data_IF_434105035679
#
_entry.id   IF_434105035679
#
_cell.length_a   1.000
_cell.length_b   1.000
_cell.length_c   1.000
_cell.angle_alpha   90.00
_cell.angle_beta   90.00
_cell.angle_gamma   90.00
#
_symmetry.space_group_name_H-M   'P 1'
#
loop_
_entity.id
_entity.type
_entity.pdbx_description
1 polymer ?
#
# COMPACT_ATOMS: atom_id res chain seq x y z
N UNK A 1 -6.14 -25.73 -25.04
CA UNK A 1 -5.84 -25.08 -24.26
C UNK A 1 -5.75 -23.31 -24.74
N UNK A 2 -6.38 -22.25 -23.81
CA UNK A 2 -6.73 -20.86 -24.45
C UNK A 2 -5.30 -20.34 -24.55
N UNK A 3 -5.44 -18.96 -25.51
CA UNK A 3 -4.41 -17.99 -25.46
C UNK A 3 -4.35 -17.46 -24.88
N UNK A 4 -3.06 -17.10 -23.98
CA UNK A 4 -2.75 -16.16 -22.57
C UNK A 4 -2.59 -14.76 -22.98
N UNK A 5 -3.44 -13.71 -23.00
CA UNK A 5 -3.66 -12.53 -23.09
C UNK A 5 -3.28 -11.29 -22.22
N UNK A 6 -2.56 -10.69 -22.87
CA UNK A 6 -2.53 -9.20 -21.70
C UNK A 6 -3.00 -7.88 -22.47
N UNK A 7 -3.66 -7.02 -21.70
CA UNK A 7 -3.88 -5.68 -21.71
C UNK A 7 -3.56 -4.44 -20.80
N UNK A 8 -3.01 -3.47 -20.94
CA UNK A 8 -2.81 -2.68 -20.33
C UNK A 8 -3.88 -1.20 -20.59
N UNK A 9 -3.47 -0.61 -19.57
CA UNK A 9 -4.47 0.86 -19.65
C UNK A 9 -3.94 1.61 -18.54
N UNK A 10 -3.94 2.62 -18.51
CA UNK A 10 -3.96 4.01 -17.49
C UNK A 10 -4.52 5.07 -17.56
N UNK A 11 -5.49 5.61 -16.44
CA UNK A 11 -6.13 6.97 -16.89
C UNK A 11 -5.77 8.02 -15.48
N UNK A 12 -5.87 9.13 -15.76
CA UNK A 12 -5.68 10.13 -14.64
C UNK A 12 -7.28 10.42 -13.68
N UNK A 13 -6.98 10.55 -12.52
CA UNK A 13 -7.30 10.80 -11.21
C UNK A 13 -7.40 11.84 -10.46
N UNK A 14 -6.75 12.96 -11.49
CA UNK A 14 -6.21 14.03 -9.99
C UNK A 14 -7.58 14.58 -9.59
N UNK A 15 -7.73 15.25 -8.31
CA UNK A 15 -8.40 15.73 -7.90
C UNK A 15 -8.70 17.14 -7.90
N UNK A 16 -10.13 17.75 -7.58
CA UNK A 16 -10.33 19.05 -7.87
C UNK A 16 -9.10 19.89 -6.31
N UNK A 17 -9.04 20.83 -6.76
CA UNK A 17 -8.56 21.86 -5.46
C UNK A 17 -9.00 22.40 -4.28
N UNK A 18 -8.34 22.15 -2.81
CA UNK A 18 -9.18 22.71 -1.98
C UNK A 18 -10.13 21.44 -1.45
N UNK A 19 -9.70 19.87 -2.06
CA UNK A 19 -9.97 18.88 -1.33
C UNK A 19 -9.22 18.21 -0.75
N UNK A 20 -9.74 17.50 0.86
CA UNK A 20 -9.00 17.14 1.81
C UNK A 20 -7.74 16.08 1.29
N UNK A 21 -6.73 16.04 1.56
CA UNK A 21 -5.65 15.00 1.52
C UNK A 21 -5.48 13.98 2.84
N UNK A 22 -5.29 12.71 2.74
CA UNK A 22 -4.96 11.63 3.49
C UNK A 22 -4.00 11.67 4.31
N UNK A 23 -3.73 10.71 4.78
CA UNK A 23 -2.67 10.13 5.80
C UNK A 23 -1.98 10.26 7.03
N UNK A 24 -2.33 11.91 7.22
CA UNK A 24 -1.71 12.41 8.75
C UNK A 24 -3.13 12.28 9.25
N UNK A 25 -2.67 12.58 11.08
CA UNK A 25 -3.68 13.00 11.61
C UNK A 25 -3.75 14.76 12.02
N UNK A 26 -3.43 15.37 10.54
CA UNK A 26 -3.76 16.71 10.97
C UNK A 26 -3.91 17.26 9.69
N UNK A 27 -4.95 18.21 9.40
CA UNK A 27 -5.87 18.80 8.49
C UNK A 27 -4.90 19.49 7.30
N UNK A 28 -5.21 18.85 6.07
CA UNK A 28 -4.29 19.03 4.33
C UNK A 28 -5.50 19.13 3.91
N UNK A 29 -5.18 20.27 2.77
CA UNK A 29 -5.93 20.30 2.10
C UNK A 29 -5.14 20.71 0.33
N UNK A 30 -5.43 20.11 -0.70
CA UNK A 30 -4.67 20.50 -2.12
C UNK A 30 -4.66 21.63 -2.57
N UNK A 31 -3.85 22.25 -2.50
CA UNK A 31 -3.18 23.45 -3.25
C UNK A 31 -2.63 23.71 -4.47
N UNK A 32 -2.59 22.46 -5.06
CA UNK A 32 -1.88 22.49 -6.22
C UNK A 32 -1.11 20.79 -6.53
N UNK A 33 -0.50 20.86 -7.64
CA UNK A 33 0.10 19.36 -8.37
C UNK A 33 1.27 19.58 -8.18
N UNK A 34 2.40 18.06 -7.64
CA UNK A 34 3.46 17.70 -8.22
C UNK A 34 4.01 17.38 -9.04
N UNK A 35 2.85 16.48 -9.36
CA UNK A 35 2.54 15.37 -10.70
C UNK A 35 1.29 14.96 -10.55
N UNK A 36 0.38 13.71 -11.56
CA UNK A 36 -0.44 13.54 -11.80
C UNK A 36 -0.77 12.52 -10.43
N UNK A 37 -1.77 11.63 -10.28
CA UNK A 37 -2.19 10.67 -9.57
C UNK A 37 -2.59 10.00 -11.22
N UNK A 38 -2.49 8.83 -11.27
CA UNK A 38 -3.01 7.89 -11.77
C UNK A 38 -3.89 6.54 -11.39
N UNK A 39 -4.92 5.75 -12.10
CA UNK A 39 -4.62 4.45 -11.63
C UNK A 39 -4.13 3.48 -13.36
N UNK A 40 -4.07 2.70 -13.30
CA UNK A 40 -3.20 1.46 -13.58
C UNK A 40 -4.46 0.69 -14.00
N UNK A 41 -4.69 -0.55 -15.12
CA UNK A 41 -4.80 -2.12 -15.24
C UNK A 41 -4.08 -2.88 -15.97
N UNK A 42 -4.01 -3.99 -15.55
CA UNK A 42 -3.66 -4.93 -16.51
C UNK A 42 -4.67 -6.18 -16.58
N UNK A 43 -5.22 -5.99 -17.06
CA UNK A 43 -6.07 -7.55 -17.83
C UNK A 43 -5.45 -8.65 -18.40
N UNK A 44 -6.11 -10.13 -17.48
CA UNK A 44 -5.20 -10.72 -17.88
C UNK A 44 -6.25 -11.77 -18.42
N UNK A 45 -5.98 -12.01 -19.27
CA UNK A 45 -6.92 -13.27 -20.15
C UNK A 45 -6.57 -14.65 -20.51
N UNK A 46 -7.20 -16.09 -19.81
CA UNK A 46 -6.82 -17.14 -20.79
C UNK A 46 -7.93 -17.84 -20.90
N UNK A 47 -8.59 -18.69 -22.37
CA UNK A 47 -9.60 -19.05 -22.79
C UNK A 47 -10.72 -17.89 -22.27
N UNK A 48 -11.92 -18.75 -21.24
CA UNK A 48 -13.02 -17.25 -21.18
C UNK A 48 -12.52 -16.82 -20.04
N UNK A 49 -11.46 -17.16 -18.79
CA UNK A 49 -10.90 -16.34 -17.86
C UNK A 49 -10.65 -15.34 -17.66
N UNK A 50 -11.14 -13.93 -17.19
CA UNK A 50 -9.94 -12.90 -17.11
C UNK A 50 -10.49 -12.43 -15.52
N UNK A 51 -9.04 -11.72 -15.81
CA UNK A 51 -8.39 -11.11 -13.87
C UNK A 51 -8.08 -9.76 -14.56
N UNK A 52 -8.84 -8.57 -13.65
CA UNK A 52 -8.42 -7.40 -13.69
C UNK A 52 -7.43 -7.22 -12.23
N UNK A 53 -6.23 -7.00 -12.75
CA UNK A 53 -5.30 -6.47 -11.43
C UNK A 53 -5.65 -4.58 -11.75
N UNK A 54 -5.69 -4.03 -10.63
CA UNK A 54 -5.65 -2.66 -10.49
C UNK A 54 -5.54 -2.05 -9.50
N UNK A 55 -4.32 -0.68 -10.35
CA UNK A 55 -3.48 -0.15 -8.95
C UNK A 55 -3.68 1.34 -9.14
N UNK A 56 -4.21 2.21 -7.63
CA UNK A 56 -4.62 3.35 -8.11
C UNK A 56 -4.03 4.03 -7.14
N UNK A 57 -3.45 5.18 -7.11
CA UNK A 57 -2.50 6.52 -6.60
C UNK A 57 -3.80 6.97 -5.60
N UNK A 58 -4.03 6.68 -4.40
CA UNK A 58 -4.77 6.50 -3.14
C UNK A 58 -4.31 5.97 -2.10
N UNK A 59 -3.66 6.09 -0.88
CA UNK A 59 -3.55 6.24 0.34
C UNK A 59 -4.12 5.15 0.56
N UNK A 60 -5.49 5.04 1.00
CA UNK A 60 -6.25 3.52 1.13
C UNK A 60 -7.37 4.21 0.17
N UNK A 61 -8.46 2.48 0.03
CA UNK A 61 -9.83 2.46 -0.47
C UNK A 61 -10.70 1.75 0.54
N UNK A 62 -11.62 2.39 1.35
CA UNK A 62 -12.16 1.20 2.17
C UNK A 62 -12.68 0.23 1.65
N UNK A 63 -12.75 -1.08 2.30
CA UNK A 63 -13.51 -2.13 2.05
C UNK A 63 -15.04 -1.85 0.90
N UNK A 64 -16.17 -1.11 1.56
CA UNK A 64 -17.46 -0.44 0.94
C UNK A 64 -17.19 -0.09 -0.27
N UNK A 65 -16.48 0.84 -0.49
CA UNK A 65 -15.58 1.55 -2.00
C UNK A 65 -15.21 0.71 -3.10
N UNK A 66 -14.20 -0.54 -2.42
CA UNK A 66 -13.80 -1.60 -3.37
C UNK A 66 -14.62 -2.57 -3.44
N UNK A 67 -15.75 -2.60 -2.84
CA UNK A 67 -16.82 -3.08 -3.40
C UNK A 67 -17.90 -2.70 -4.14
N UNK A 68 -17.75 -1.33 -3.99
CA UNK A 68 -18.73 -0.56 -5.04
C UNK A 68 -17.98 -0.45 -5.97
N UNK A 69 -16.35 -0.30 -6.38
CA UNK A 69 -15.78 -0.01 -7.16
C UNK A 69 -15.81 -1.25 -8.24
N UNK A 70 -15.82 -2.06 -7.93
CA UNK A 70 -15.63 -3.50 -8.30
C UNK A 70 -17.07 -4.22 -8.85
N UNK A 71 -18.09 -3.68 -8.67
CA UNK A 71 -19.36 -3.70 -8.66
C UNK A 71 -19.58 -3.01 -10.11
N UNK A 72 -18.91 -1.72 -10.00
CA UNK A 72 -18.93 -0.89 -11.13
C UNK A 72 -18.25 -1.40 -12.33
N UNK A 73 -16.92 -1.92 -11.88
CA UNK A 73 -16.16 -2.56 -13.17
C UNK A 73 -16.95 -4.35 -13.61
N UNK A 74 -17.79 -4.66 -12.90
CA UNK A 74 -18.67 -6.10 -13.05
C UNK A 74 -19.42 -5.64 -14.24
N UNK A 75 -20.22 -4.06 -14.10
CA UNK A 75 -21.52 -3.69 -14.84
C UNK A 75 -21.00 -3.23 -16.47
N UNK A 76 -19.71 -2.55 -16.11
CA UNK A 76 -19.21 -1.92 -17.05
C UNK A 76 -18.69 -2.45 -18.18
N UNK A 77 -18.21 -4.15 -18.05
CA UNK A 77 -17.04 -5.02 -18.68
C UNK A 77 -17.81 -6.16 -18.59
N UNK A 78 -18.29 -6.70 -17.63
CA UNK A 78 -19.23 -8.24 -17.90
C UNK A 78 -18.03 -9.36 -16.79
N UNK A 79 -16.89 -8.51 -16.57
CA UNK A 79 -16.05 -9.44 -15.30
C UNK A 79 -16.45 -9.20 -14.37
N UNK A 80 -16.81 -10.46 -13.18
CA UNK A 80 -17.21 -10.59 -12.47
C UNK A 80 -16.36 -10.25 -11.47
N UNK A 81 -16.81 -8.89 -10.18
CA UNK A 81 -16.15 -8.31 -9.10
C UNK A 81 -15.17 -9.03 -8.70
N UNK A 82 -15.67 -10.55 -8.48
CA UNK A 82 -14.69 -11.59 -7.51
C UNK A 82 -13.17 -11.66 -8.61
N UNK A 83 -12.82 -11.53 -9.56
CA UNK A 83 -12.00 -11.10 -10.74
C UNK A 83 -11.33 -9.80 -10.81
N UNK A 84 -11.59 -9.11 -9.61
CA UNK A 84 -10.94 -7.83 -9.63
C UNK A 84 -10.06 -7.40 -8.38
N UNK A 85 -8.49 -7.61 -8.74
CA UNK A 85 -8.07 -7.25 -7.41
C UNK A 85 -6.99 -5.65 -7.63
N UNK A 86 -8.24 -5.08 -6.88
CA UNK A 86 -8.16 -3.58 -6.39
C UNK A 86 -7.23 -3.02 -5.58
N UNK A 87 -6.45 -2.17 -5.64
CA UNK A 87 -4.81 -2.14 -4.57
C UNK A 87 -4.92 -0.58 -4.92
N UNK A 88 -4.59 0.17 -3.41
CA UNK A 88 -4.09 1.10 -3.14
C UNK A 88 -2.04 1.46 -3.35
N UNK A 89 -1.34 2.49 -3.80
CA UNK A 89 -0.44 2.38 -3.69
C UNK A 89 0.47 2.72 -2.68
N UNK A 90 -0.64 3.40 -1.96
CA UNK A 90 -0.70 4.18 -0.34
C UNK A 90 0.20 5.38 -0.59
N UNK A 91 -0.25 6.14 -1.50
CA UNK A 91 0.83 7.82 -1.03
C UNK A 91 -0.20 8.96 -0.53
N UNK A 92 0.37 9.44 -0.03
CA UNK A 92 0.03 10.16 1.38
C UNK A 92 0.23 11.44 0.72
N UNK A 93 0.16 11.98 0.00
CA UNK A 93 -0.60 13.13 -0.82
C UNK A 93 -1.70 12.99 -1.96
N UNK A 94 -2.21 11.84 -1.61
CA UNK A 94 -3.50 11.73 -2.58
C UNK A 94 -4.53 12.38 -1.66
N UNK A 95 -6.10 12.22 -2.13
CA UNK A 95 -7.40 12.99 -1.40
C UNK A 95 -8.32 11.76 -0.82
N UNK A 96 -8.80 12.42 0.14
CA UNK A 96 -9.70 11.04 1.03
C UNK A 96 -10.44 10.62 -0.42
N UNK A 97 -11.60 9.48 -0.05
CA UNK A 97 -12.17 8.79 -0.70
C UNK A 97 -13.58 9.19 0.50
N UNK A 98 -13.52 8.81 1.71
CA UNK A 98 -14.70 9.35 2.67
C UNK A 98 -13.96 9.65 3.82
N UNK A 99 -15.20 10.61 4.21
CA UNK A 99 -15.24 11.79 5.36
C UNK A 99 -14.36 10.19 6.39
N UNK A 100 -13.48 10.51 6.80
CA UNK A 100 -13.14 10.50 8.60
C UNK A 100 -13.96 10.53 9.25
N UNK A 101 -14.45 11.74 10.12
CA UNK A 101 -15.06 12.71 10.69
C UNK A 101 -14.05 13.31 11.52
N UNK A 102 -12.84 12.86 10.82
CA UNK A 102 -11.72 13.66 11.98
C UNK A 102 -11.27 15.15 11.43
N UNK A 103 -11.34 15.39 10.47
CA UNK A 103 -11.18 16.94 10.02
C UNK A 103 -12.93 17.52 9.75
N UNK A 104 -12.86 19.21 9.38
CA UNK A 104 -13.48 19.43 8.94
C UNK A 104 -13.03 19.35 7.07
N UNK A 105 -14.13 18.50 6.47
CA UNK A 105 -13.84 18.08 5.20
C UNK A 105 -15.71 18.80 4.46
N UNK A 106 -15.37 19.32 3.36
CA UNK A 106 -16.24 19.24 2.50
C UNK A 106 -16.33 18.09 1.57
N UNK A 107 -17.99 17.27 2.80
CA UNK A 107 -18.18 15.96 2.13
C UNK A 107 -18.45 15.68 0.80
N UNK A 108 -19.69 16.49 0.13
CA UNK A 108 -19.96 16.61 -0.77
C UNK A 108 -18.87 16.68 -2.04
N UNK A 109 -17.85 17.39 -1.73
CA UNK A 109 -16.40 17.39 -3.00
C UNK A 109 -16.00 15.78 -2.77
N UNK A 110 -15.84 15.22 -1.64
CA UNK A 110 -15.09 14.29 -1.44
C UNK A 110 -16.01 12.92 -1.85
N UNK A 111 -17.69 13.11 -1.76
CA UNK A 111 -18.46 11.74 -2.81
C UNK A 111 -18.19 12.45 -3.72
N UNK A 112 -18.80 13.64 -4.53
CA UNK A 112 -18.41 13.48 -5.94
C UNK A 112 -16.89 12.97 -6.48
N UNK A 113 -15.74 13.89 -5.82
CA UNK A 113 -14.85 12.90 -6.32
C UNK A 113 -14.65 11.31 -6.03
N UNK A 114 -15.16 10.63 -5.10
CA UNK A 114 -14.93 9.06 -4.98
C UNK A 114 -15.79 8.45 -6.06
N UNK A 115 -17.59 9.31 -6.80
CA UNK A 115 -17.94 8.91 -7.85
C UNK A 115 -17.16 9.24 -9.18
N UNK A 116 -16.27 10.13 -9.15
CA UNK A 116 -15.36 10.50 -10.41
C UNK A 116 -14.49 9.40 -10.32
N UNK A 117 -13.84 8.87 -9.29
CA UNK A 117 -12.63 7.75 -9.20
C UNK A 117 -13.71 6.52 -9.82
N UNK A 118 -14.56 6.33 -9.10
CA UNK A 118 -15.75 5.15 -9.62
C UNK A 118 -15.64 4.75 -10.90
N UNK A 119 -16.30 5.67 -11.63
CA UNK A 119 -16.23 6.05 -13.26
C UNK A 119 -15.01 5.76 -14.02
N UNK A 120 -14.20 6.60 -13.48
CA UNK A 120 -12.65 6.11 -14.18
C UNK A 120 -12.19 4.43 -14.15
N UNK A 121 -12.33 3.67 -13.09
CA UNK A 121 -11.88 2.85 -12.72
C UNK A 121 -13.03 1.69 -13.94
N UNK A 122 -13.97 2.01 -14.51
CA UNK A 122 -14.32 1.49 -14.85
C UNK A 122 -14.50 1.55 -15.97
N UNK A 123 -13.97 3.09 -17.18
CA UNK A 123 -13.11 2.92 -18.07
C UNK A 123 -12.05 2.53 -18.34
N UNK A 124 -10.71 2.34 -16.99
CA UNK A 124 -9.38 1.50 -17.26
C UNK A 124 -9.61 0.19 -17.55
N UNK A 125 -10.85 -0.22 -17.42
CA UNK A 125 -11.04 -1.67 -16.81
C UNK A 125 -11.76 -2.09 -18.64
N UNK A 126 -12.60 -0.92 -19.46
CA UNK A 126 -12.92 -1.31 -20.68
C UNK A 126 -11.34 -1.24 -21.60
N UNK A 127 -11.13 -0.01 -21.46
CA UNK A 127 -9.66 0.08 -22.14
C UNK A 127 -8.67 -0.90 -21.67
N UNK A 128 -7.95 -1.21 -20.81
CA UNK A 128 -7.21 -2.60 -20.47
C UNK A 128 -8.03 -3.81 -21.14
N UNK A 129 -9.21 -4.03 -21.08
CA UNK A 129 -9.62 -5.18 -21.88
C UNK A 129 -9.48 -5.15 -23.43
N UNK A 130 -9.69 -4.03 -24.08
CA UNK A 130 -9.62 -3.47 -25.88
C UNK A 130 -8.32 -3.53 -25.82
N UNK A 131 -7.07 -3.30 -24.84
CA UNK A 131 -5.62 -3.66 -25.04
C UNK A 131 -5.14 -4.95 -25.30
N UNK A 132 -6.27 -6.07 -24.82
CA UNK A 132 -5.72 -7.23 -24.23
C UNK A 132 -4.99 -8.24 -26.39
N UNK A 133 -3.45 -8.25 -25.90
CA UNK A 133 -3.23 -9.19 -26.90
C UNK A 133 -2.07 -10.42 -26.87
N UNK A 134 -2.07 -11.41 -27.51
CA UNK A 134 -1.09 -12.41 -26.86
C UNK A 134 -0.33 -11.93 -26.41
N UNK A 135 0.32 -12.35 -25.34
CA UNK A 135 1.56 -12.19 -24.95
C UNK A 135 2.09 -13.73 -23.90
N UNK A 136 3.49 -13.25 -23.46
CA UNK A 136 4.18 -13.95 -22.76
C UNK A 136 4.63 -13.54 -21.73
N UNK A 137 4.75 -14.06 -20.33
CA UNK A 137 5.16 -13.81 -19.04
C UNK A 137 6.79 -14.23 -18.81
N UNK A 138 7.19 -13.20 -18.32
CA UNK A 138 8.98 -14.02 -17.44
C UNK A 138 8.75 -13.25 -16.27
N UNK A 139 9.39 -13.62 -15.19
CA UNK A 139 9.55 -12.98 -13.64
C UNK A 139 11.04 -13.12 -13.62
N UNK A 140 11.56 -12.33 -12.54
CA UNK A 140 12.85 -12.07 -11.92
C UNK A 140 12.16 -11.79 -10.26
N UNK A 141 13.54 -11.68 -10.07
CA UNK A 141 13.74 -10.81 -7.89
C UNK A 141 15.15 -10.67 -8.29
N UNK A 142 15.00 -9.17 -7.72
CA UNK A 142 15.97 -8.57 -7.42
C UNK A 142 16.15 -8.29 -5.84
N UNK A 143 16.85 -6.99 -5.93
CA UNK A 143 17.05 -6.66 -4.59
C UNK A 143 17.19 -5.10 -4.98
N UNK A 144 16.46 -4.07 -3.62
CA UNK A 144 16.46 -2.93 -3.67
C UNK A 144 17.74 -2.42 -3.53
N UNK A 145 18.26 -1.23 -3.67
CA UNK A 145 19.32 -0.53 -3.16
C UNK A 145 19.85 -0.03 -1.47
N UNK A 146 20.67 -0.35 -1.42
CA UNK A 146 20.64 0.68 -0.29
C UNK A 146 20.07 1.79 0.36
N UNK A 147 19.30 2.26 1.55
CA UNK A 147 19.25 3.63 1.66
C UNK A 147 17.94 4.02 1.23
N UNK A 148 17.02 3.14 0.83
CA UNK A 148 15.65 3.31 0.09
C UNK A 148 14.68 3.57 0.87
N UNK A 149 15.03 2.24 1.58
CA UNK A 149 13.97 1.95 2.82
C UNK A 149 14.65 1.49 4.47
N UNK A 150 13.86 1.89 5.49
CA UNK A 150 14.42 1.81 6.49
C UNK A 150 13.10 1.00 7.56
N UNK A 151 13.59 -0.04 8.44
CA UNK A 151 12.11 0.29 9.44
C UNK A 151 11.95 1.13 10.25
N UNK A 152 10.85 1.36 10.14
CA UNK A 152 10.88 2.86 11.14
C UNK A 152 10.21 2.67 12.88
N UNK A 153 9.94 1.67 13.34
CA UNK A 153 10.20 1.36 14.54
C UNK A 153 11.66 0.80 15.14
N UNK A 154 11.76 1.83 16.21
CA UNK A 154 12.93 1.44 17.17
C UNK A 154 12.73 1.71 18.55
N UNK A 155 13.62 0.87 19.01
CA UNK A 155 14.14 0.47 20.88
C UNK A 155 14.56 1.67 20.91
N UNK A 156 14.30 2.47 22.25
CA UNK A 156 14.58 3.51 22.57
C UNK A 156 15.57 3.60 24.09
N UNK A 157 16.67 4.28 24.13
CA UNK A 157 17.56 3.68 25.40
C UNK A 157 16.56 4.03 26.81
N UNK A 158 15.78 4.06 27.01
CA UNK A 158 14.48 4.26 27.98
C UNK A 158 13.99 2.84 28.12
N UNK A 159 14.06 1.90 27.28
CA UNK A 159 13.25 0.58 27.38
C UNK A 159 12.08 1.01 25.99
N UNK A 160 11.57 1.80 25.72
CA UNK A 160 10.22 1.94 25.13
C UNK A 160 10.27 1.69 23.65
N UNK A 161 9.55 2.08 23.10
CA UNK A 161 9.46 1.61 21.00
C UNK A 161 8.63 2.95 20.57
N UNK A 162 9.39 3.25 19.80
CA UNK A 162 8.85 4.61 19.45
C UNK A 162 9.05 4.17 17.64
N UNK A 163 7.98 4.79 17.28
CA UNK A 163 7.87 4.68 15.52
C UNK A 163 8.02 5.94 14.73
N UNK A 164 9.10 6.21 13.76
CA UNK A 164 9.76 7.23 13.36
C UNK A 164 9.87 8.45 14.24
N UNK A 165 10.83 7.89 15.31
CA UNK A 165 11.77 8.86 16.37
C UNK A 165 12.21 10.22 15.26
N UNK A 166 12.49 11.32 15.92
CA UNK A 166 12.91 12.28 15.16
C UNK A 166 14.91 12.16 14.98
N UNK A 167 14.61 12.65 13.42
CA UNK A 167 16.07 12.14 12.71
C UNK A 167 17.24 12.94 13.78
N UNK A 168 18.28 12.20 13.96
CA UNK A 168 19.49 12.37 15.05
C UNK A 168 19.20 12.42 16.56
N UNK A 169 18.04 11.88 16.93
CA UNK A 169 17.87 11.79 18.38
C UNK A 169 18.73 10.70 19.25
N UNK A 170 19.82 11.07 19.91
CA UNK A 170 20.47 10.71 20.86
C UNK A 170 19.89 8.99 21.52
N UNK A 171 18.68 9.72 21.83
CA UNK A 171 17.73 8.22 22.88
C UNK A 171 17.17 7.02 22.14
N UNK A 172 17.56 6.69 20.44
CA UNK A 172 17.98 5.81 19.95
C UNK A 172 18.93 5.22 19.89
N UNK A 173 17.98 3.99 20.10
CA UNK A 173 19.18 2.96 20.23
C UNK A 173 19.55 1.73 19.30
N UNK A 174 18.06 1.02 18.75
CA UNK A 174 18.04 0.40 17.46
C UNK A 174 17.09 0.09 16.63
N UNK A 175 16.97 0.08 15.28
CA UNK A 175 15.79 -0.72 14.94
C UNK A 175 15.12 -1.73 15.36
N UNK A 176 13.83 -1.90 15.19
CA UNK A 176 13.16 -3.60 15.90
C UNK A 176 12.27 -3.79 14.27
N UNK A 177 12.88 -4.82 14.17
CA UNK A 177 12.47 -5.45 12.24
C UNK A 177 13.52 -5.85 11.57
N UNK A 178 13.22 -6.32 10.67
CA UNK A 178 14.37 -6.44 9.30
C UNK A 178 13.59 -5.96 8.43
N UNK A 179 14.43 -5.57 7.14
CA UNK A 179 13.47 -5.29 5.59
C UNK A 179 13.35 -6.67 4.53
N UNK A 180 12.52 -6.58 3.77
CA UNK A 180 12.87 -7.86 2.94
C UNK A 180 12.69 -6.27 1.38
N UNK A 181 14.05 -6.50 1.48
CA UNK A 181 14.89 -5.93 0.16
C UNK A 181 14.70 -6.48 -1.05
N UNK A 182 13.40 -7.16 -1.41
CA UNK A 182 13.34 -8.22 -2.55
C UNK A 182 12.43 -7.73 -3.64
N UNK A 183 13.03 -6.84 -4.77
CA UNK A 183 12.19 -6.54 -5.62
C UNK A 183 11.69 -7.58 -6.57
N UNK A 184 10.03 -7.62 -6.99
CA UNK A 184 9.44 -9.00 -7.63
C UNK A 184 9.12 -7.74 -9.07
N UNK A 185 9.61 -8.40 -10.37
CA UNK A 185 9.24 -7.91 -11.29
C UNK A 185 8.49 -9.14 -12.31
N UNK A 186 7.47 -8.60 -12.55
CA UNK A 186 6.86 -9.21 -14.12
C UNK A 186 7.03 -8.89 -15.16
N UNK A 187 7.40 -8.84 -15.97
CA UNK A 187 7.45 -8.44 -17.60
C UNK A 187 6.44 -9.47 -18.63
N UNK A 188 5.80 -8.87 -18.96
CA UNK A 188 4.43 -9.23 -19.79
C UNK A 188 4.99 -8.20 -21.32
N UNK A 189 5.26 -9.39 -22.50
CA UNK A 189 5.65 -8.90 -23.74
C UNK A 189 4.41 -9.16 -24.54
N UNK A 190 3.49 -8.40 -25.23
CA UNK A 190 2.67 -8.80 -25.71
C UNK A 190 2.99 -8.37 -27.32
N UNK A 191 2.62 -9.38 -28.21
CA UNK A 191 2.53 -9.94 -29.70
C UNK A 191 2.06 -8.04 -30.41
N UNK A 192 3.14 -7.78 -31.00
CA UNK A 192 3.01 -6.61 -31.85
C UNK A 192 2.02 -5.25 -30.91
N UNK A 193 2.51 -5.00 -29.58
CA UNK A 193 2.34 -4.58 -28.48
C UNK A 193 3.33 -4.05 -27.61
N UNK A 194 3.13 -3.34 -26.40
CA UNK A 194 3.50 -3.23 -25.38
C UNK A 194 4.59 -3.67 -24.62
N UNK A 195 5.60 -3.84 -23.68
CA UNK A 195 6.07 -4.19 -22.94
C UNK A 195 5.51 -4.30 -21.87
N UNK A 196 5.18 -4.50 -20.82
CA UNK A 196 4.64 -4.25 -19.53
C UNK A 196 5.13 -4.51 -18.40
N UNK A 197 5.43 -4.16 -17.18
CA UNK A 197 6.11 -4.34 -16.21
C UNK A 197 5.12 -4.49 -15.07
N UNK A 198 5.12 -5.08 -13.88
CA UNK A 198 4.23 -5.17 -12.54
C UNK A 198 5.71 -5.57 -12.04
N UNK A 199 5.87 -4.51 -10.77
CA UNK A 199 6.56 -4.35 -9.82
C UNK A 199 6.03 -4.94 -8.68
N UNK A 200 6.53 -5.14 -7.51
CA UNK A 200 6.27 -5.99 -6.12
C UNK A 200 7.02 -5.62 -5.30
N UNK A 201 7.00 -4.35 -4.59
CA UNK A 201 7.86 -3.72 -3.38
C UNK A 201 7.45 -3.36 -2.22
N UNK A 202 7.64 -3.87 -0.83
CA UNK A 202 6.97 -3.02 0.02
C UNK A 202 7.88 -2.25 0.55
N UNK A 203 7.53 -0.58 0.89
CA UNK A 203 7.52 0.56 1.43
C UNK A 203 6.72 1.69 1.03
N UNK A 204 6.14 2.19 2.47
CA UNK A 204 5.31 3.40 2.39
C UNK A 204 5.25 4.33 1.07
N UNK A 205 4.80 4.78 0.50
CA UNK A 205 4.42 5.52 -0.48
C UNK A 205 4.17 7.15 0.58
N UNK A 206 4.96 7.34 1.37
CA UNK A 206 4.98 8.73 2.25
C UNK A 206 6.29 9.59 2.61
N UNK A 207 6.83 9.69 1.42
CA UNK A 207 8.31 10.37 1.03
C UNK A 207 7.85 11.95 0.54
N UNK A 208 6.92 12.28 0.81
CA UNK A 208 6.23 13.45 0.18
C UNK A 208 5.32 13.95 1.24
N UNK A 209 5.46 14.70 2.19
CA UNK A 209 4.34 15.64 2.58
C UNK A 209 3.91 16.96 2.48
N UNK A 210 3.33 17.72 3.03
CA UNK A 210 2.45 19.07 2.25
C UNK A 210 1.12 18.96 1.52
N UNK A 211 0.88 19.92 0.83
CA UNK A 211 -0.69 20.35 0.47
C UNK A 211 -0.37 20.15 -0.87
N UNK A 212 0.45 19.62 -1.75
CA UNK A 212 0.63 19.25 -3.09
C UNK A 212 0.40 17.85 -3.17
N UNK A 213 -0.61 17.50 -4.72
CA UNK A 213 -1.03 16.45 -4.71
C UNK A 213 0.36 15.48 -5.92
N UNK A 214 0.50 14.42 -4.95
CA UNK A 214 1.76 13.55 -5.37
C UNK A 214 1.68 12.25 -5.68
N UNK A 215 1.75 11.25 -6.95
CA UNK A 215 1.82 10.01 -6.40
C UNK A 215 3.00 9.57 -6.30
N UNK A 216 3.97 10.24 -5.70
CA UNK A 216 4.99 9.72 -4.77
C UNK A 216 5.87 8.94 -5.63
N UNK A 217 6.86 8.05 -4.79
CA UNK A 217 8.22 7.66 -5.18
C UNK A 217 7.25 6.28 -6.30
N UNK A 218 6.38 5.20 -5.92
CA UNK A 218 5.71 4.84 -7.47
C UNK A 218 5.67 5.45 -8.79
N UNK A 219 5.27 6.81 -8.75
CA UNK A 219 4.54 7.64 -9.83
C UNK A 219 6.35 7.89 -10.18
N UNK A 220 7.26 8.60 -10.05
CA UNK A 220 8.78 8.61 -10.15
C UNK A 220 9.06 7.13 -10.96
N UNK A 221 8.87 5.58 -10.38
CA UNK A 221 9.67 4.86 -10.89
C UNK A 221 8.90 4.60 -12.08
N UNK A 222 7.70 4.38 -12.16
CA UNK A 222 6.88 4.11 -13.59
C UNK A 222 7.31 5.25 -14.65
N UNK A 223 7.46 6.73 -14.50
CA UNK A 223 7.42 7.38 -15.25
C UNK A 223 9.63 7.28 -15.49
N UNK A 224 10.09 6.88 -14.74
CA UNK A 224 11.35 6.64 -15.20
C UNK A 224 11.69 5.29 -16.09
N UNK A 225 11.08 4.41 -15.95
CA UNK A 225 11.46 2.91 -16.89
C UNK A 225 10.38 3.84 -17.93
N UNK A 226 9.60 3.98 -18.01
CA UNK A 226 8.92 4.66 -19.51
C UNK A 226 9.38 5.14 -20.57
N UNK A 227 10.40 6.30 -19.81
CA UNK A 227 11.29 6.86 -20.26
C UNK A 227 12.64 6.15 -20.75
N UNK A 228 13.34 5.23 -20.24
CA UNK A 228 14.42 4.41 -20.09
C UNK A 228 14.63 3.01 -20.84
N UNK A 229 13.24 3.21 -21.22
CA UNK A 229 12.50 1.43 -21.69
C UNK A 229 11.60 1.60 -22.76
N UNK A 230 11.86 2.82 -23.34
CA UNK A 230 11.02 3.19 -24.40
C UNK A 230 9.60 3.39 -24.77
N UNK A 231 9.38 3.75 -23.42
CA UNK A 231 7.52 3.28 -23.11
C UNK A 231 6.99 1.78 -23.07
N UNK A 232 7.87 1.59 -21.95
CA UNK A 232 7.53 0.27 -21.35
C UNK A 232 6.34 0.86 -19.96
N UNK A 233 5.66 -0.02 -20.32
CA UNK A 233 3.98 0.35 -19.45
C UNK A 233 4.31 -0.29 -18.07
N UNK A 234 4.61 0.70 -16.75
CA UNK A 234 4.70 0.36 -15.42
C UNK A 234 3.16 -0.02 -14.53
N UNK A 235 3.03 -1.30 -13.64
CA UNK A 235 1.90 -1.48 -13.11
C UNK A 235 2.69 -1.63 -11.57
N UNK A 236 2.12 -1.11 -10.50
CA UNK A 236 2.98 -1.15 -9.11
C UNK A 236 2.17 -1.51 -7.72
N UNK A 237 2.25 -2.60 -7.66
CA UNK A 237 1.44 -2.88 -6.23
C UNK A 237 2.24 -3.44 -4.74
N UNK A 238 2.37 -2.32 -3.93
CA UNK A 238 2.99 -1.97 -2.69
C UNK A 238 2.89 -3.27 -1.97
N UNK A 239 3.94 -3.85 -1.70
CA UNK A 239 4.40 -4.87 -0.28
C UNK A 239 3.42 -5.45 0.76
N UNK A 240 4.25 -6.14 1.89
CA UNK A 240 4.37 -6.02 2.91
C UNK A 240 5.17 -4.72 3.69
N UNK A 241 4.39 -3.30 4.05
CA UNK A 241 5.01 -2.10 3.90
C UNK A 241 4.92 -1.47 5.27
N UNK A 242 3.79 -1.98 6.53
CA UNK A 242 3.29 -1.98 7.63
C UNK A 242 4.05 -0.87 8.66
N UNK A 243 5.37 -1.16 8.49
CA UNK A 243 6.33 -1.15 9.23
C UNK A 243 7.81 -0.58 8.82
N UNK A 244 7.62 -0.50 7.57
CA UNK A 244 8.43 -0.09 6.29
C UNK A 244 8.53 1.64 6.15
N UNK A 245 9.57 2.43 5.79
CA UNK A 245 9.58 3.77 5.88
C UNK A 245 10.57 4.54 5.10
N UNK A 246 11.20 5.62 4.41
CA UNK A 246 11.80 6.23 3.25
C UNK A 246 12.83 6.95 4.21
N UNK A 247 12.64 7.45 5.64
CA UNK A 247 13.61 7.88 6.46
C UNK A 247 14.70 7.38 7.22
N UNK A 248 15.78 7.73 7.04
CA UNK A 248 16.77 7.68 7.76
C UNK A 248 17.31 8.40 8.84
N UNK A 249 16.94 7.65 9.96
CA UNK A 249 17.36 8.33 11.72
C UNK A 249 18.39 8.86 11.99
N UNK A 250 19.43 8.14 10.91
CA UNK A 250 20.97 8.79 11.61
C UNK A 250 21.88 9.22 10.20
N UNK A 251 20.96 10.38 9.43
CA UNK A 251 21.44 10.52 8.27
C UNK A 251 23.23 10.96 8.25
N UNK A 252 23.90 10.31 7.14
CA UNK A 252 25.48 10.66 6.87
C UNK A 252 25.29 11.35 5.21
N UNK A 253 26.49 12.08 5.60
CA UNK A 253 26.81 12.83 4.10
C UNK A 253 26.11 12.06 2.83
N UNK A 254 25.91 12.96 1.96
CA UNK A 254 25.34 12.61 0.93
C UNK A 254 24.25 11.39 0.76
N UNK A 255 23.33 11.61 1.86
CA UNK A 255 22.02 10.70 1.74
C UNK A 255 20.78 11.33 1.01
N UNK A 256 21.03 13.01 0.55
CA UNK A 256 20.26 13.91 -0.35
C UNK A 256 21.37 14.68 -0.87
N UNK A 257 21.29 14.92 -2.35
CA UNK A 257 22.04 15.82 -3.38
C UNK A 257 20.73 16.74 -3.57
N UNK A 258 19.86 17.03 -3.02
CA UNK A 258 18.67 17.62 -3.85
C UNK A 258 18.91 19.71 -3.42
N UNK A 259 19.40 20.69 -4.27
CA UNK A 259 19.71 21.55 -3.78
C UNK A 259 18.36 22.72 -3.42
N UNK A 260 16.81 22.05 -3.58
CA UNK A 260 15.74 22.32 -3.05
C UNK A 260 15.33 21.64 -2.11
N UNK A 261 16.74 20.92 -1.24
CA UNK A 261 16.16 20.30 0.00
C UNK A 261 17.03 20.84 0.90
N UNK A 262 15.84 21.72 2.23
CA UNK A 262 17.18 21.75 3.23
C UNK A 262 17.80 20.90 3.60
N UNK A 263 18.75 20.61 4.35
CA UNK A 263 19.65 19.01 4.71
C UNK A 263 19.11 18.88 6.19
N UNK A 264 19.04 20.08 7.07
CA UNK A 264 18.90 20.43 8.39
C UNK A 264 17.60 19.66 9.08
N UNK A 265 15.82 19.53 8.31
CA UNK A 265 14.76 18.72 8.62
C UNK A 265 13.82 18.36 8.17
N UNK A 266 14.10 18.21 7.02
CA UNK A 266 13.21 17.08 6.16
C UNK A 266 13.72 16.11 5.24
N UNK A 267 13.26 15.10 5.69
CA UNK A 267 13.62 13.52 5.02
C UNK A 267 12.19 13.70 3.97
N UNK A 268 11.18 14.03 3.94
CA UNK A 268 9.69 13.99 3.55
C UNK A 268 10.14 15.42 2.47
N UNK A 269 10.36 14.93 1.03
CA UNK A 269 10.08 15.65 0.15
C UNK A 269 10.22 15.31 -1.40
N UNK A 270 10.10 16.03 -2.35
CA UNK A 270 9.77 15.84 -3.96
C UNK A 270 11.23 14.80 -4.18
N UNK A 271 12.33 15.35 -3.85
CA UNK A 271 13.88 15.10 -3.58
C UNK A 271 13.91 13.66 -3.49
N UNK A 272 13.08 13.31 -2.36
CA UNK A 272 13.29 11.95 -1.46
C UNK A 272 12.46 11.27 -2.61
N UNK A 273 10.71 11.59 -3.11
CA UNK A 273 10.12 10.66 -4.07
C UNK A 273 10.84 10.23 -5.09
N UNK A 274 11.72 11.54 -5.98
CA UNK A 274 12.26 11.14 -6.76
C UNK A 274 13.94 9.82 -6.76
N UNK A 275 14.51 10.06 -5.82
CA UNK A 275 15.80 9.37 -5.42
C UNK A 275 14.98 7.83 -5.54
N UNK A 276 13.89 7.70 -4.52
CA UNK A 276 13.62 6.36 -4.09
C UNK A 276 12.83 5.89 -5.65
N UNK A 277 12.17 6.57 -6.01
CA UNK A 277 11.52 5.85 -7.25
C UNK A 277 12.31 5.81 -8.46
N UNK A 278 13.61 6.44 -8.58
CA UNK A 278 14.89 6.11 -9.90
C UNK A 278 15.44 5.09 -8.65
N UNK A 279 16.03 4.91 -8.21
CA UNK A 279 16.81 3.93 -7.41
C UNK A 279 15.94 2.49 -7.59
N UNK A 280 14.96 2.39 -7.33
CA UNK A 280 14.16 1.06 -7.62
C UNK A 280 13.74 0.96 -9.23
N UNK A 281 13.73 1.95 -9.67
CA UNK A 281 13.77 1.79 -11.23
C UNK A 281 14.86 1.18 -12.13
N UNK A 282 15.77 1.62 -11.57
CA UNK A 282 17.42 1.21 -11.74
C UNK A 282 17.39 -0.76 -11.58
N UNK A 283 16.83 -0.43 -10.15
CA UNK A 283 16.98 -2.39 -9.86
C UNK A 283 16.12 -3.12 -11.07
N UNK A 284 15.07 -2.22 -11.69
CA UNK A 284 14.04 -2.60 -12.46
C UNK A 284 15.11 -2.93 -13.87
N UNK A 285 15.91 -2.02 -14.18
CA UNK A 285 15.95 -1.81 -15.12
C UNK A 285 17.24 -2.63 -15.51
N UNK A 286 18.02 -3.13 -14.28
CA UNK A 286 18.99 -4.26 -14.28
C UNK A 286 18.51 -5.56 -14.57
N UNK A 287 17.28 -5.84 -14.29
CA UNK A 287 16.49 -7.02 -14.01
C UNK A 287 15.95 -7.67 -15.74
N UNK A 288 15.61 -6.18 -16.06
CA UNK A 288 14.20 -6.25 -17.36
C UNK A 288 14.71 -7.20 -18.28
N UNK A 289 16.40 -7.35 -19.06
CA UNK A 289 16.78 -7.93 -19.98
C UNK A 289 16.77 -9.67 -19.50
N UNK A 290 16.76 -9.79 -18.45
CA UNK A 290 17.27 -10.91 -17.39
C UNK A 290 15.74 -11.85 -16.76
N UNK A 291 14.82 -11.28 -17.25
CA UNK A 291 13.67 -12.07 -16.93
C UNK A 291 13.51 -13.53 -17.04
N UNK A 292 12.79 -14.29 -17.06
CA UNK A 292 12.86 -16.18 -17.39
C UNK A 292 11.77 -16.17 -17.86
N UNK A 293 11.34 -16.41 -18.72
CA UNK A 293 9.75 -16.76 -19.56
C UNK A 293 9.18 -18.16 -18.98
N UNK A 294 8.17 -17.64 -18.78
CA UNK A 294 7.43 -19.51 -18.17
C UNK A 294 6.32 -19.27 -18.82
N UNK A 295 5.57 -20.52 -18.73
CA UNK A 295 4.62 -21.26 -19.43
C UNK A 295 3.67 -20.58 -18.43
N UNK A 296 2.74 -19.55 -18.91
CA UNK A 296 1.44 -19.03 -18.28
C UNK A 296 -0.21 -20.08 -19.06
N UNK A 297 -0.02 -21.20 -18.10
CA UNK A 297 -1.31 -22.42 -18.67
C UNK A 297 -2.27 -22.55 -17.44
N UNK A 298 -2.67 -21.63 -16.50
CA UNK A 298 -3.52 -21.18 -15.29
C UNK A 298 -3.32 -20.02 -15.37
N UNK A 299 -4.27 -18.89 -14.83
CA UNK A 299 -4.92 -17.82 -14.11
C UNK A 299 -6.25 -17.95 -13.31
N UNK A 300 -6.02 -18.11 -12.10
CA UNK A 300 -6.95 -18.30 -10.97
C UNK A 300 -7.27 -16.92 -10.36
N UNK A 301 -8.33 -16.53 -9.44
CA UNK A 301 -8.40 -15.92 -8.40
C UNK A 301 -9.40 -16.55 -7.72
N UNK A 302 -9.05 -16.37 -6.06
CA UNK A 302 -9.49 -17.29 -4.93
C UNK A 302 -9.65 -16.08 -3.69
N UNK A 303 -10.38 -16.14 -3.34
CA UNK A 303 -10.90 -15.61 -1.66
C UNK A 303 -11.00 -16.10 -0.69
N UNK A 304 -10.33 -15.96 0.63
CA UNK A 304 -10.10 -16.37 2.14
C UNK A 304 -10.87 -15.73 2.93
N UNK A 305 -11.38 -15.81 3.47
CA UNK A 305 -12.22 -15.07 5.03
C UNK A 305 -11.40 -15.68 5.90
N UNK A 306 -10.65 -15.08 6.64
CA UNK A 306 -10.44 -15.24 8.20
C UNK A 306 -11.06 -13.94 9.55
N UNK A 307 -11.22 -14.73 10.25
CA UNK A 307 -12.06 -13.68 11.18
C UNK A 307 -11.08 -13.56 12.77
N UNK A 308 -10.60 -12.16 12.65
CA UNK A 308 -9.67 -11.60 13.44
C UNK A 308 -10.39 -11.43 15.08
N UNK A 309 -9.47 -11.40 15.91
CA UNK A 309 -10.93 -11.12 17.38
C UNK A 309 -10.15 -9.27 17.43
N UNK A 310 -10.78 -8.58 17.62
CA UNK A 310 -10.46 -7.16 18.62
C UNK A 310 -10.17 -7.33 19.55
N UNK A 311 -9.13 -6.25 19.51
CA UNK A 311 -8.36 -5.38 20.47
C UNK A 311 -9.27 -4.59 21.46
N UNK A 312 -10.30 -5.46 21.87
CA UNK A 312 -11.51 -4.88 23.06
C UNK A 312 -10.92 -4.38 24.01
N UNK A 313 -11.20 -2.96 24.19
CA UNK A 313 -10.59 -2.00 25.36
C UNK A 313 -10.73 -2.13 26.72
N UNK A 314 -10.17 -2.45 27.95
CA UNK A 314 -10.75 -2.12 29.36
C UNK A 314 -11.33 -0.94 29.57
N UNK A 315 -12.35 -1.57 30.41
CA UNK A 315 -12.88 -0.24 31.17
C UNK A 315 -12.24 1.19 31.65
N UNK A 316 -10.87 1.00 31.79
CA UNK A 316 -9.76 2.05 32.82
C UNK A 316 -9.21 2.80 31.60
N UNK A 317 -8.95 2.27 29.74
CA UNK A 317 -8.67 2.82 29.10
C UNK A 317 -9.37 3.50 28.66
N UNK A 318 -11.09 3.86 28.58
CA UNK A 318 -11.77 5.02 28.31
C UNK A 318 -11.94 6.15 28.48
N UNK A 319 -12.25 6.65 30.07
CA UNK A 319 -11.67 7.58 30.02
C UNK A 319 -11.17 8.64 29.56
N UNK A 320 -9.24 7.70 29.71
CA UNK A 320 -8.38 8.35 28.92
C UNK A 320 -8.44 8.47 27.66
N UNK A 321 -9.26 7.81 26.70
CA UNK A 321 -9.16 7.88 25.41
C UNK A 321 -10.21 8.87 24.75
N UNK A 322 -11.68 8.84 25.70
CA UNK A 322 -12.08 9.84 25.55
C UNK A 322 -11.70 11.24 25.47
N UNK A 323 -10.88 11.46 26.45
CA UNK A 323 -10.26 12.90 26.46
C UNK A 323 -9.41 13.15 25.86
N UNK A 324 -8.60 12.34 25.63
CA UNK A 324 -7.57 12.49 24.18
C UNK A 324 -8.07 12.87 23.08
N UNK A 325 -8.50 12.56 22.67
CA UNK A 325 -9.98 12.32 20.95
C UNK A 325 -10.44 13.16 20.87
N UNK A 326 -11.44 14.14 22.16
CA UNK A 326 -11.74 15.28 22.35
C UNK A 326 -10.63 16.59 22.20
N UNK A 327 -9.78 16.25 23.34
CA UNK A 327 -8.90 17.35 23.13
C UNK A 327 -8.34 18.12 21.41
N UNK A 328 -7.97 16.58 21.09
CA UNK A 328 -7.22 16.36 19.52
C UNK A 328 -8.89 16.89 18.28
N UNK A 329 -9.76 16.97 18.48
CA UNK A 329 -11.11 17.02 17.63
C UNK A 329 -11.09 19.07 17.79
N UNK A 330 -11.02 19.32 19.12
CA UNK A 330 -10.62 20.71 19.99
C UNK A 330 -9.62 21.38 18.96
N UNK A 331 -9.04 20.91 18.61
CA UNK A 331 -7.42 21.73 18.29
C UNK A 331 -6.44 21.87 19.43
N UNK A 332 -6.65 20.90 20.66
CA UNK A 332 -6.21 21.37 21.72
C UNK A 332 -4.90 20.10 22.38
N UNK A 333 -3.95 19.93 21.08
CA UNK A 333 -3.10 18.95 21.07
C UNK A 333 -2.32 19.24 22.16
N UNK A 334 -1.84 20.52 22.32
CA UNK A 334 -1.17 21.07 23.22
C UNK A 334 -1.36 20.34 24.93
N UNK A 335 -2.60 20.03 25.21
CA UNK A 335 -2.90 19.37 26.02
C UNK A 335 -2.92 18.52 26.97
N UNK A 336 -2.34 17.41 25.75
CA UNK A 336 -1.85 16.18 25.75
C UNK A 336 -0.29 16.08 25.73
N UNK A 337 0.24 15.56 26.82
CA UNK A 337 1.36 15.29 27.46
C UNK A 337 2.51 14.32 26.56
N UNK A 338 2.42 14.77 25.32
CA UNK A 338 3.33 13.96 23.97
C UNK A 338 3.59 14.97 23.13
N UNK A 339 4.58 15.00 22.47
CA UNK A 339 4.88 15.48 21.67
C UNK A 339 5.02 14.73 20.10
N UNK A 340 4.89 14.74 18.80
CA UNK A 340 5.25 14.49 17.46
C UNK A 340 4.90 13.32 17.32
N UNK A 341 5.48 12.23 16.79
CA UNK A 341 4.84 10.96 16.66
C UNK A 341 4.22 10.08 17.54
N UNK A 342 4.75 10.51 19.10
CA UNK A 342 4.12 10.33 20.34
C UNK A 342 2.58 10.36 20.54
N UNK A 343 2.73 11.82 20.03
CA UNK A 343 1.36 12.41 20.08
C UNK A 343 0.58 12.08 19.20
N UNK A 344 0.74 11.63 17.90
CA UNK A 344 0.09 11.11 17.25
C UNK A 344 0.13 9.11 17.54
N UNK A 345 1.03 8.80 18.11
CA UNK A 345 0.18 7.36 18.71
C UNK A 345 -0.55 7.12 19.83
N UNK A 346 -0.54 8.79 20.44
CA UNK A 346 -1.85 8.34 21.89
C UNK A 346 -3.03 9.20 21.17
N UNK A 347 -2.87 9.79 20.07
CA UNK A 347 -4.12 9.92 19.21
C UNK A 347 -5.14 8.63 18.88
N UNK A 348 -4.06 8.61 17.89
CA UNK A 348 -4.44 7.16 16.98
C UNK A 348 -5.05 5.72 18.16
N UNK A 349 -4.22 5.83 19.11
CA UNK A 349 -4.97 4.56 20.24
C UNK A 349 -6.68 5.21 20.64
N UNK A 350 -5.89 6.41 20.73
CA UNK A 350 -7.90 6.86 21.76
C UNK A 350 -9.08 6.70 20.73
N UNK A 351 -9.13 7.01 19.41
CA UNK A 351 -9.73 6.73 18.48
C UNK A 351 -10.08 5.44 18.36
N UNK A 352 -9.08 4.34 18.06
CA UNK A 352 -9.41 3.12 18.16
C UNK A 352 -10.23 2.70 19.52
N UNK A 353 -9.55 2.76 20.57
CA UNK A 353 -10.30 3.09 21.73
C UNK A 353 -12.11 2.96 22.05
N UNK A 354 -12.31 4.34 21.21
CA UNK A 354 -13.43 4.57 21.37
C UNK A 354 -14.19 4.41 20.88
N UNK A 355 -13.66 4.04 19.52
CA UNK A 355 -14.38 2.97 17.98
C UNK A 355 -14.78 1.45 18.93
N UNK A 356 -13.53 0.91 19.65
CA UNK A 356 -13.88 -0.33 19.93
C UNK A 356 -14.73 -0.87 21.19
N UNK A 357 -14.90 0.41 22.00
CA UNK A 357 -15.41 0.62 23.15
C UNK A 357 -17.29 -0.33 22.61
N UNK A 358 -17.68 -0.21 22.18
CA UNK A 358 -18.91 -0.79 21.53
C UNK A 358 -18.93 -1.58 19.98
N UNK A 359 -17.82 -1.94 19.88
CA UNK A 359 -17.20 -2.63 18.37
C UNK A 359 -17.65 -4.36 18.72
N UNK A 360 -17.89 -4.44 17.57
CA UNK A 360 -17.78 -6.33 17.44
C UNK A 360 -16.98 -7.20 18.30
N UNK A 361 -17.07 -8.43 18.29
CA UNK A 361 -15.97 -8.94 19.00
C UNK A 361 -14.83 -9.63 18.26
N UNK A 362 -15.30 -9.71 16.81
CA UNK A 362 -14.50 -9.77 15.68
C UNK A 362 -14.78 -9.21 13.96
N UNK A 363 -13.82 -8.89 13.74
CA UNK A 363 -13.66 -8.55 12.43
C UNK A 363 -13.16 -9.48 11.36
N UNK A 364 -13.96 -9.76 10.22
CA UNK A 364 -13.57 -10.49 8.87
C UNK A 364 -13.18 -9.89 8.21
N UNK A 365 -12.08 -10.73 7.51
CA UNK A 365 -10.62 -10.24 6.58
C UNK A 365 -10.63 -10.88 5.71
N UNK A 366 -11.04 -10.50 4.29
CA UNK A 366 -11.33 -11.13 2.83
C UNK A 366 -9.40 -11.24 1.84
N UNK A 367 -9.00 -12.46 2.18
CA UNK A 367 -7.35 -12.25 1.42
C UNK A 367 -7.92 -12.99 0.25
N UNK A 368 -7.34 -12.36 -0.31
CA UNK A 368 -7.74 -12.07 -2.39
C UNK A 368 -5.98 -12.95 -2.95
N UNK A 369 -5.95 -14.06 -3.59
CA UNK A 369 -5.35 -15.31 -3.88
C UNK A 369 -5.17 -14.78 -5.31
N UNK A 370 -4.18 -14.85 -5.87
CA UNK A 370 -4.24 -14.49 -7.80
C UNK A 370 -3.14 -15.61 -8.22
N UNK A 371 -3.35 -16.63 -9.07
CA UNK A 371 -2.61 -17.12 -9.79
C UNK A 371 -1.94 -16.75 -11.42
N UNK A 372 -0.99 -16.71 -11.59
CA UNK A 372 -0.33 -16.20 -13.06
C UNK A 372 0.58 -17.47 -13.53
N UNK A 373 0.32 -18.48 -14.06
CA UNK A 373 1.27 -19.96 -13.89
C UNK A 373 1.86 -20.20 -12.60
N UNK A 374 3.27 -20.09 -12.69
CA UNK A 374 3.77 -20.54 -11.54
C UNK A 374 3.93 -19.09 -10.35
N UNK A 375 3.37 -18.29 -11.05
CA UNK A 375 3.55 -16.87 -9.69
C UNK A 375 2.49 -16.72 -9.22
N UNK A 376 2.07 -16.66 -7.95
CA UNK A 376 1.20 -15.19 -7.19
C UNK A 376 1.54 -14.58 -6.99
N UNK A 377 0.08 -13.93 -6.56
CA UNK A 377 -0.34 -12.73 -5.64
C UNK A 377 -0.94 -12.93 -4.34
N UNK A 378 -1.01 -12.06 -3.38
CA UNK A 378 -1.85 -12.38 -1.90
C UNK A 378 -1.81 -10.99 -1.66
N UNK A 379 -3.66 -10.45 -1.86
CA UNK A 379 -4.08 -9.07 -1.62
C UNK A 379 -4.32 -9.12 0.05
N UNK A 380 -3.94 -8.32 1.13
CA UNK A 380 -4.18 -8.19 1.99
C UNK A 380 -4.87 -6.93 1.94
N UNK A 381 -6.05 -6.81 2.96
CA UNK A 381 -6.83 -5.76 3.18
C UNK A 381 -6.16 -4.95 4.27
N UNK A 382 -5.20 -3.98 4.25
CA UNK A 382 -4.70 -3.19 4.99
C UNK A 382 -2.84 -3.31 5.14
N UNK A 383 -2.42 -3.25 6.36
CA UNK A 383 -0.98 -2.66 6.07
C UNK A 383 -0.46 -3.80 7.22
N UNK A 384 0.13 -4.79 6.38
CA UNK A 384 0.98 -6.04 7.11
C UNK A 384 2.30 -5.42 7.56
N UNK A 385 3.22 -5.98 8.66
CA UNK A 385 4.06 -5.92 8.96
C UNK A 385 5.26 -6.75 8.52
N UNK A 386 6.18 -6.32 7.54
CA UNK A 386 7.24 -7.03 6.71
C UNK A 386 7.48 -8.92 6.97
N UNK A 387 7.46 -8.97 8.30
CA UNK A 387 7.41 -11.05 8.60
C UNK A 387 6.28 -10.96 8.59
N UNK A 388 5.35 -10.75 7.82
CA UNK A 388 4.11 -11.59 7.71
C UNK A 388 4.18 -11.48 5.77
N UNK A 389 4.92 -11.10 5.23
CA UNK A 389 4.93 -10.67 4.03
C UNK A 389 6.04 -12.00 3.74
N UNK A 390 7.32 -12.02 4.72
CA UNK A 390 8.38 -13.01 4.65
C UNK A 390 7.72 -14.04 5.13
N UNK A 391 6.51 -14.57 5.77
CA UNK A 391 6.06 -15.73 6.44
C UNK A 391 5.31 -16.16 5.37
N UNK A 392 4.56 -15.07 4.24
CA UNK A 392 3.43 -15.82 3.23
C UNK A 392 4.49 -16.40 2.39
N UNK A 393 5.68 -15.97 1.80
CA UNK A 393 6.84 -15.71 1.07
C UNK A 393 7.31 -17.11 0.86
N UNK A 394 7.48 -17.92 2.13
CA UNK A 394 7.54 -19.07 2.75
C UNK A 394 6.99 -19.95 2.37
N UNK A 395 5.46 -19.93 1.59
CA UNK A 395 5.16 -21.27 1.22
C UNK A 395 5.43 -21.65 -0.13
N UNK A 396 4.91 -23.17 -0.24
CA UNK A 396 5.95 -23.93 -0.89
C UNK A 396 5.48 -24.05 -2.37
N UNK A 397 5.98 -24.42 -3.44
CA UNK A 397 5.76 -24.64 -4.37
C UNK A 397 5.31 -23.53 -5.78
N UNK A 398 5.60 -22.34 -5.68
CA UNK A 398 5.42 -21.33 -6.62
C UNK A 398 6.56 -20.63 -6.64
N UNK A 399 7.20 -20.40 -7.63
CA UNK A 399 7.93 -19.66 -8.33
C UNK A 399 8.64 -18.26 -7.86
N UNK A 400 7.37 -17.83 -7.40
CA UNK A 400 7.29 -16.48 -7.10
C UNK A 400 5.91 -16.49 -6.00
N UNK A 401 5.82 -15.56 -5.01
CA UNK A 401 4.46 -14.70 -4.45
C UNK A 401 4.98 -13.77 -3.98
N UNK A 402 3.87 -12.49 -4.25
CA UNK A 402 4.17 -11.18 -4.16
C UNK A 402 2.47 -10.72 -3.14
N UNK A 403 2.92 -10.29 -2.04
CA UNK A 403 2.36 -10.18 -0.90
C UNK A 403 2.01 -8.49 -1.52
N UNK A 404 0.98 -7.95 -1.32
CA UNK A 404 0.21 -6.65 -2.05
C UNK A 404 -0.72 -6.00 -0.32
N UNK A 405 -0.29 -5.21 0.28
CA UNK A 405 -1.18 -4.52 1.00
C UNK A 405 -2.33 -3.74 0.47
N UNK A 406 -3.00 -3.15 0.72
CA UNK A 406 -3.97 -2.12 0.73
C UNK A 406 -4.97 -2.73 -0.62
N UNK A 407 -5.18 -3.67 -0.64
CA UNK A 407 -5.87 -4.60 -1.96
C UNK A 407 -6.96 -5.35 -1.30
N UNK A 408 -8.18 -4.87 -2.11
CA UNK A 408 -9.71 -5.11 -1.70
C UNK A 408 -10.30 -4.46 -0.58
N UNK A 409 -9.67 -3.83 0.21
CA UNK A 409 -10.35 -2.95 1.34
C UNK A 409 -9.21 -2.07 2.06
N UNK A 410 -9.14 -1.70 3.38
CA UNK A 410 -8.30 -0.96 4.15
C UNK A 410 -8.68 -1.33 5.32
N UNK A 411 -8.46 -2.19 6.35
CA UNK A 411 -9.03 -2.78 7.52
C UNK A 411 -7.60 -2.45 8.64
N UNK A 412 -6.57 -1.43 8.28
CA UNK A 412 -5.24 -0.68 9.21
C UNK A 412 -4.19 -2.02 9.22
N UNK A 413 -3.46 -1.58 10.67
CA UNK A 413 -2.26 -1.90 10.56
C UNK A 413 -2.01 -3.98 10.93
N UNK A 414 -1.37 -4.12 10.71
CA UNK A 414 -0.89 -5.85 11.01
C UNK A 414 0.39 -5.83 11.98
N UNK A 415 0.53 -5.94 12.94
CA UNK A 415 1.93 -6.15 13.53
C UNK A 415 1.72 -7.42 13.96
N UNK A 416 3.19 -7.93 14.17
CA UNK A 416 3.88 -9.16 14.60
C UNK A 416 3.16 -9.06 16.15
N UNK A 417 2.97 -10.55 16.60
CA UNK A 417 2.55 -10.71 18.14
C UNK A 417 3.42 -9.68 19.18
N UNK A 418 4.91 -9.72 18.98
CA UNK A 418 5.67 -8.67 19.94
C UNK A 418 5.73 -7.53 19.74
N UNK A 419 5.12 -7.18 18.75
CA UNK A 419 4.96 -5.45 18.68
C UNK A 419 3.68 -4.68 19.65
N UNK A 420 2.96 -6.19 20.16
CA UNK A 420 2.13 -5.66 20.74
C UNK A 420 2.21 -5.08 22.50
N UNK A 421 3.33 -6.36 22.65
CA UNK A 421 4.09 -6.05 23.99
C UNK A 421 5.39 -4.88 23.95
N UNK A 422 5.94 -4.41 22.44
CA UNK A 422 6.50 -4.07 22.46
C UNK A 422 6.67 -2.25 22.60
N UNK A 423 5.32 -2.19 22.02
CA UNK A 423 4.42 -0.85 21.70
C UNK A 423 4.65 -0.49 20.23
N UNK A 424 4.70 0.94 19.93
CA UNK A 424 4.70 1.57 18.91
C UNK A 424 3.62 1.94 18.32
N UNK A 425 3.65 2.93 17.21
CA UNK A 425 2.26 3.58 16.58
C UNK A 425 1.70 2.41 16.08
N UNK A 426 1.97 1.07 15.43
CA UNK A 426 1.04 0.07 14.38
C UNK A 426 -0.06 -0.36 15.61
N UNK A 427 0.80 -0.65 17.06
CA UNK A 427 0.29 -2.19 17.46
C UNK A 427 -0.59 -1.37 18.20
N UNK A 428 -0.14 -0.05 18.81
CA UNK A 428 -1.33 0.98 19.67
C UNK A 428 -2.94 1.24 18.75
N UNK A 429 -2.34 1.45 17.53
CA UNK A 429 -3.53 1.42 16.48
C UNK A 429 -4.28 0.76 16.05
N UNK A 430 -3.78 -0.50 15.83
CA UNK A 430 -3.87 -2.04 15.64
C UNK A 430 -5.40 -2.57 16.36
N UNK A 431 -6.78 -2.47 15.55
CA UNK A 431 -8.08 -3.17 16.05
C UNK A 431 -8.11 -4.33 16.71
N UNK A 432 -6.94 -5.43 16.01
CA UNK A 432 -7.08 -6.78 16.50
C UNK A 432 -5.85 -7.17 17.47
N UNK A 433 -6.30 -8.26 18.15
CA UNK A 433 -5.57 -8.73 18.89
C UNK A 433 -4.41 -9.11 18.51
N UNK A 434 -3.39 -9.73 19.01
CA UNK A 434 -1.61 -10.24 18.82
C UNK A 434 -1.70 -11.31 18.27
N UNK A 435 -2.64 -12.34 17.62
CA UNK A 435 -2.48 -13.31 16.62
C UNK A 435 -2.92 -12.87 15.51
N UNK A 436 -3.17 -11.77 15.09
CA UNK A 436 -3.66 -11.17 13.67
C UNK A 436 -2.52 -11.41 13.11
N UNK A 437 -1.49 -11.57 13.07
CA UNK A 437 0.03 -12.05 12.15
C UNK A 437 -0.32 -13.28 11.41
N UNK A 438 -0.33 -14.37 12.76
CA UNK A 438 -0.48 -15.80 12.35
C UNK A 438 -1.47 -15.73 11.34
N UNK A 439 -2.43 -15.50 12.24
CA UNK A 439 -3.77 -15.68 11.31
C UNK A 439 -3.82 -15.07 9.64
N UNK A 440 -3.30 -14.23 9.40
CA UNK A 440 -2.95 -14.13 7.95
C UNK A 440 -2.19 -14.74 7.12
N UNK A 441 -0.78 -14.98 7.93
CA UNK A 441 0.34 -15.88 7.43
C UNK A 441 -0.72 -17.56 6.90
N UNK A 442 -1.28 -17.78 7.71
CA UNK A 442 -1.95 -19.21 7.75
C UNK A 442 -2.99 -18.88 6.44
N UNK A 443 -4.00 -18.13 7.00
CA UNK A 443 -4.61 -18.03 6.15
C UNK A 443 -4.47 -17.63 4.78
N UNK A 444 -3.07 -17.12 4.22
CA UNK A 444 -2.54 -16.65 3.07
C UNK A 444 -2.16 -18.31 2.49
N UNK A 445 -1.37 -18.68 3.10
CA UNK A 445 -1.00 -20.23 3.10
C UNK A 445 -1.83 -21.55 2.68
N UNK A 446 -3.22 -21.60 3.31
CA UNK A 446 -4.44 -22.08 3.00
C UNK A 446 -4.90 -21.76 1.85
N UNK A 447 -4.87 -20.62 0.91
CA UNK A 447 -5.63 -19.91 0.28
C UNK A 447 -4.31 -20.23 -0.91
N UNK A 448 -3.20 -20.10 -0.94
CA UNK A 448 -2.20 -20.29 -2.21
C UNK A 448 -1.87 -21.76 -2.20
N UNK A 449 -2.46 -22.98 -0.86
CA UNK A 449 -2.60 -24.03 -1.33
C UNK A 449 -3.52 -24.62 -2.40
N UNK A 450 -4.88 -23.41 -2.27
CA UNK A 450 -6.09 -23.80 -2.79
C UNK A 450 -6.48 -23.54 -4.41
N UNK A 451 -5.45 -22.47 -4.25
CA UNK A 451 -4.88 -21.57 -5.43
C UNK A 451 -4.39 -22.53 -6.68
N UNK A 452 -3.25 -24.10 -6.28
CA UNK A 452 -2.31 -24.75 -7.19
C UNK A 452 -3.39 -25.79 -7.22
N UNK A 453 -4.00 -26.24 -6.46
CA UNK A 453 -5.27 -27.36 -6.55
C UNK A 453 -6.03 -27.33 -7.94
#
# INVERSE_FOLDING_TARGET
MGVFQVGFATVNINPPLGIGIMGYYIPRYAKGFLDDLEASALALSLGEKTILLVSVDICLIETYLCDRYCAQIEEATGVPKENVFLSATHTHTAPFLTDTGRFPVDVAQINRYADFVGNRLADLAILALADRKKARMGFIQGWAPERVAYIRRYKMKDGSTMTCPPVGDPNIDHPIGTLDQRVHVLRFDQEAGHSIVLVNYGLHADTVNGELICSDWPGWMRRTLDKALDGVKCIFFNGAEGDVGSTHVFPSGGDMNDTEISFDNEMKSPGMARFVGRALAGTVLQLYDKVEYVPVDSINILHNRVNLPANTPTPEQIPQAKRYKRLHEEGRDAEIPYTAMELTTVVAEAYRICELEHGPDSFPLNLTGVQIGPVAMVGIPGEPFTDIGVGIKAAQGWSAILPCCLTNGSEGYFPMASAFEEGGYEARKSRYKSCVADAIIDGSKALLSKLKA
#
